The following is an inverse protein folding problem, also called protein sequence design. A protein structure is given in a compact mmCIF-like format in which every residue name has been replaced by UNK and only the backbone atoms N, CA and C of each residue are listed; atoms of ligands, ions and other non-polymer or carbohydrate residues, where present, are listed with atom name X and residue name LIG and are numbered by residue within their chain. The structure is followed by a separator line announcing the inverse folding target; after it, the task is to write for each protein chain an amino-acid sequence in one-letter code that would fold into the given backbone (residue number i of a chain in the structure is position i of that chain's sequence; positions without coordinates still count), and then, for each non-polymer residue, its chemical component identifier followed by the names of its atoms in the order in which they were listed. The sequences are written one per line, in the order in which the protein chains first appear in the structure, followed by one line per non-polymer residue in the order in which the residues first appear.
data_IF_589014738643
#
_entry.id   IF_589014738643
#
_cell.length_a   1.000
_cell.length_b   1.000
_cell.length_c   1.000
_cell.angle_alpha   90.00
_cell.angle_beta   90.00
_cell.angle_gamma   90.00
#
_symmetry.space_group_name_H-M   'P 1'
#
loop_
_entity.id
_entity.type
_entity.pdbx_description
1 polymer ?
#
# COMPACT_ATOMS: atom_id res chain seq x y z
N UNK A 1 17.35 -2.35 -21.07
CA UNK A 1 17.84 -2.46 -19.40
C UNK A 1 16.51 -1.57 -18.51
N UNK A 2 15.96 -2.39 -18.17
CA UNK A 2 14.83 -2.27 -17.53
C UNK A 2 15.63 -2.06 -16.02
N UNK A 3 15.75 -0.66 -15.22
CA UNK A 3 16.11 -0.33 -13.80
C UNK A 3 14.64 -0.59 -13.31
N UNK A 4 14.24 -1.76 -12.78
CA UNK A 4 13.57 -1.72 -11.64
C UNK A 4 13.63 -0.95 -10.70
N UNK A 5 13.57 0.15 -10.42
CA UNK A 5 12.99 1.20 -9.29
C UNK A 5 12.58 0.09 -8.53
N UNK A 6 13.42 -0.34 -7.94
CA UNK A 6 12.79 -1.28 -6.68
C UNK A 6 11.69 -0.14 -5.33
N UNK A 7 11.08 0.85 -5.83
CA UNK A 7 10.14 1.48 -5.15
C UNK A 7 9.00 0.67 -4.50
N UNK A 8 9.41 0.32 -3.31
CA UNK A 8 8.88 -0.55 -2.39
C UNK A 8 7.32 -0.32 -1.86
N UNK A 9 6.77 -0.76 -3.02
CA UNK A 9 5.30 -1.09 -2.55
C UNK A 9 4.48 -1.16 -1.32
N UNK A 10 3.56 -0.92 -0.56
CA UNK A 10 2.75 -0.87 0.46
C UNK A 10 1.26 -0.78 0.03
N UNK A 11 0.85 -1.88 1.07
CA UNK A 11 -0.36 -1.52 0.60
C UNK A 11 -1.40 -1.61 2.11
N UNK A 12 -2.07 -0.87 2.11
CA UNK A 12 -2.60 -0.31 3.48
C UNK A 12 -4.07 -0.79 3.41
N UNK A 13 -4.42 -1.76 4.61
CA UNK A 13 -5.33 -1.99 4.61
C UNK A 13 -6.38 -1.71 5.75
N UNK A 14 -7.17 -0.25 5.71
CA UNK A 14 -8.17 0.27 6.90
C UNK A 14 -9.17 0.46 5.70
N UNK A 15 -10.61 0.29 7.13
CA UNK A 15 -11.93 1.07 6.55
C UNK A 15 -12.11 2.54 7.55
N UNK A 16 -11.17 2.81 7.55
CA UNK A 16 -11.37 4.34 7.81
C UNK A 16 -10.59 5.07 7.12
N UNK A 17 -11.76 6.17 6.28
CA UNK A 17 -10.94 7.20 5.26
C UNK A 17 -9.89 8.22 6.21
N UNK A 18 -9.90 8.74 7.02
CA UNK A 18 -9.00 9.67 7.68
C UNK A 18 -7.86 8.64 8.12
N UNK A 19 -7.76 8.22 8.86
CA UNK A 19 -6.60 7.22 8.95
C UNK A 19 -5.54 6.28 7.53
N UNK A 20 -6.41 6.12 6.79
CA UNK A 20 -5.59 5.80 5.58
C UNK A 20 -5.01 7.07 4.94
N UNK A 21 -6.14 7.70 4.29
CA UNK A 21 -5.09 9.00 3.91
C UNK A 21 -3.86 9.61 4.42
N UNK A 22 -3.76 9.65 5.85
CA UNK A 22 -3.24 9.81 6.57
C UNK A 22 -1.90 9.00 6.53
N UNK A 23 -1.96 7.85 6.76
CA UNK A 23 -1.41 6.91 6.49
C UNK A 23 -0.64 7.02 5.10
N UNK A 24 -0.91 7.01 4.46
CA UNK A 24 -0.43 7.04 2.79
C UNK A 24 0.31 8.01 2.46
N UNK A 25 -0.17 9.61 2.89
CA UNK A 25 0.56 10.81 2.42
C UNK A 25 1.69 10.46 3.34
N UNK A 26 1.76 10.27 4.90
CA UNK A 26 2.81 9.16 5.30
C UNK A 26 4.33 8.85 4.07
N UNK A 27 4.01 7.62 3.92
CA UNK A 27 4.36 6.66 3.49
C UNK A 27 4.64 7.39 1.97
N UNK A 28 4.19 7.82 1.40
CA UNK A 28 4.27 8.38 0.07
C UNK A 28 5.32 9.07 -0.27
N UNK A 29 4.99 10.11 1.17
CA UNK A 29 6.24 11.00 1.50
C UNK A 29 7.62 10.59 1.89
N UNK A 30 7.37 9.53 2.33
CA UNK A 30 8.62 8.84 2.46
C UNK A 30 9.48 8.06 0.96
N UNK A 31 8.62 8.20 -0.02
CA UNK A 31 9.40 7.56 -1.36
C UNK A 31 8.73 6.16 -1.27
N UNK A 32 7.85 6.16 -0.50
CA UNK A 32 7.05 4.58 -1.28
C UNK A 32 6.18 4.75 -2.05
N UNK A 33 6.06 3.80 -2.83
CA UNK A 33 4.59 3.95 -3.68
C UNK A 33 3.29 3.26 -2.90
N UNK A 34 2.40 3.47 -2.61
CA UNK A 34 1.16 3.46 -1.50
C UNK A 34 0.10 2.56 -2.37
N UNK A 35 -0.52 1.82 -2.38
CA UNK A 35 -1.75 0.93 -2.75
C UNK A 35 -3.16 0.91 -1.20
N UNK A 36 -3.67 1.82 -1.48
CA UNK A 36 -5.30 1.40 -0.53
C UNK A 36 -6.06 -0.01 -1.01
N UNK A 37 -6.39 -0.14 0.36
CA UNK A 37 -8.02 -1.25 0.11
C UNK A 37 -8.35 -0.90 1.80
N UNK A 38 -9.88 -0.82 1.44
CA UNK A 38 -10.90 -0.51 2.30
C UNK A 38 -11.59 -1.98 3.24
N UNK A 39 -11.23 -3.20 2.57
CA UNK A 39 -11.51 -4.53 2.94
C UNK A 39 -10.29 -5.09 2.71
N UNK A 40 -10.23 -6.57 3.58
CA UNK A 40 -9.16 -7.25 3.13
C UNK A 40 -9.42 -8.22 2.44
N UNK A 41 -10.85 -8.26 1.82
CA UNK A 41 -11.22 -8.49 0.33
C UNK A 41 -10.12 -8.46 -1.00
N UNK A 42 -10.31 -6.66 -0.69
CA UNK A 42 -9.71 -6.14 -1.41
C UNK A 42 -7.76 -6.09 -1.66
N UNK A 43 -7.33 -6.24 -0.51
CA UNK A 43 -6.25 -5.68 -0.12
C UNK A 43 -5.68 -7.59 -0.56
N UNK A 44 -6.63 -8.73 -0.47
CA UNK A 44 -6.28 -9.85 -1.15
C UNK A 44 -6.36 -9.95 -2.50
N UNK A 45 -6.81 -9.39 -2.71
CA UNK A 45 -6.81 -9.33 -4.89
C UNK A 45 -5.88 -8.25 -5.00
N UNK A 46 -5.21 -7.55 -4.56
CA UNK A 46 -4.15 -6.69 -4.84
C UNK A 46 -3.01 -6.97 -4.00
N UNK A 47 -2.39 -7.73 -3.15
CA UNK A 47 -1.47 -8.51 -3.07
C UNK A 47 -1.18 -9.96 -3.91
N UNK A 48 -2.53 -10.47 -4.94
CA UNK A 48 -2.56 -11.16 -5.31
C UNK A 48 -1.86 -11.10 -7.23
N UNK A 49 -1.85 -9.62 -6.97
CA UNK A 49 -1.27 -9.16 -8.54
C UNK A 49 -0.12 -8.56 -8.42
N UNK A 50 0.51 -8.40 -7.17
CA UNK A 50 1.95 -7.27 -7.03
C UNK A 50 2.80 -8.09 -5.98
N UNK A 51 3.45 -8.09 -5.92
CA UNK A 51 5.18 -8.19 -4.64
C UNK A 51 4.54 -7.09 -4.05
N UNK A 52 4.21 -7.37 -2.85
CA UNK A 52 4.17 -6.29 -1.57
C UNK A 52 4.75 -6.85 -0.64
N UNK A 53 5.82 -5.43 0.20
CA UNK A 53 7.13 -5.39 0.95
C UNK A 53 6.56 -5.31 2.66
N UNK A 54 5.11 -4.36 2.78
CA UNK A 54 4.66 -4.42 4.18
C UNK A 54 2.86 -4.01 4.03
N UNK A 55 2.59 -4.93 4.91
CA UNK A 55 0.80 -4.84 4.96
C UNK A 55 0.79 -4.26 5.95
N UNK A 56 0.27 -3.30 6.26
CA UNK A 56 -0.85 -2.67 7.24
C UNK A 56 -2.03 -2.85 7.94
N UNK A 57 -2.06 -3.20 8.78
CA UNK A 57 -3.79 -3.84 9.47
C UNK A 57 -3.74 -2.89 11.00
N UNK A 58 -4.76 -2.01 10.25
CA UNK A 58 -5.32 -1.14 11.80
C UNK A 58 -6.65 -1.12 12.40
#
# INVERSE_FOLDING_TARGET
MREVEDGKKILIIDDDKDFRFSTRMVLENAGFEVEEAVSGEEGLKKTRSSILIFLLLI
#
